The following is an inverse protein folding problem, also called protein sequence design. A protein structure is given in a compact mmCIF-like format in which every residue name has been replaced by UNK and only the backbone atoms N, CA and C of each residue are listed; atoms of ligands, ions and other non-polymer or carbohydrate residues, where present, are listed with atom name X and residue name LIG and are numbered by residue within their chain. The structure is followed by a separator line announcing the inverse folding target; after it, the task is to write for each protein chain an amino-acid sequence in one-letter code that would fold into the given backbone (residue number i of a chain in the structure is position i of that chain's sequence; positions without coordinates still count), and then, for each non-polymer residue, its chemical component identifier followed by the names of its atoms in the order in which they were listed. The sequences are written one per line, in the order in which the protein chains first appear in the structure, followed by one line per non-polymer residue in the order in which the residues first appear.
data_IF_085978326231
#
_entry.id   IF_085978326231
#
_cell.length_a   1.000
_cell.length_b   1.000
_cell.length_c   1.000
_cell.angle_alpha   90.00
_cell.angle_beta   90.00
_cell.angle_gamma   90.00
#
_symmetry.space_group_name_H-M   'P 1'
#
loop_
_entity.id
_entity.type
_entity.pdbx_description
1 polymer ?
#
# COMPACT_ATOMS: atom_id res chain seq x y z
N UNK A 1 -4.79 -23.68 -0.74
CA UNK A 1 -5.49 -22.18 -1.34
C UNK A 1 -4.78 -21.21 -0.67
N UNK A 2 -4.48 -19.87 -1.50
CA UNK A 2 -3.90 -19.05 -0.82
C UNK A 2 -5.04 -17.74 -0.04
N UNK A 3 -4.32 -18.23 1.04
CA UNK A 3 -5.44 -17.93 1.84
C UNK A 3 -5.26 -16.07 2.23
N UNK A 4 -4.37 -15.77 1.58
CA UNK A 4 -4.24 -13.89 1.80
C UNK A 4 -5.27 -13.03 1.15
N UNK A 5 -5.09 -11.73 1.16
CA UNK A 5 -6.15 -10.97 0.15
C UNK A 5 -5.43 -10.95 -1.02
N UNK A 6 -6.55 -10.80 -2.36
CA UNK A 6 -5.48 -10.85 -3.46
C UNK A 6 -5.45 -9.51 -4.22
N UNK A 7 -5.82 -8.30 -3.30
CA UNK A 7 -5.86 -6.74 -3.39
C UNK A 7 -5.57 -6.14 -2.09
N UNK A 8 -5.22 -5.07 -2.78
CA UNK A 8 -5.77 -3.93 -1.10
C UNK A 8 -5.49 -2.56 -2.22
N UNK A 9 -6.02 -1.63 -1.40
CA UNK A 9 -6.03 -0.42 -1.87
C UNK A 9 -5.04 -0.10 -1.16
N UNK A 10 -4.08 1.09 -1.76
CA UNK A 10 -3.11 1.53 -1.03
C UNK A 10 -2.99 3.03 -1.73
N UNK A 11 -2.81 4.04 -0.37
CA UNK A 11 -2.96 5.34 -0.19
C UNK A 11 -1.60 5.89 -0.54
N UNK A 12 -0.76 7.11 -1.09
CA UNK A 12 -0.34 7.69 -0.87
C UNK A 12 -0.43 8.89 -0.41
N UNK A 13 0.12 9.43 0.77
CA UNK A 13 0.04 10.48 1.35
C UNK A 13 1.60 11.35 2.08
N UNK A 14 1.00 12.26 2.28
CA UNK A 14 2.74 12.94 2.92
C UNK A 14 2.99 12.47 4.38
N UNK A 15 4.20 12.47 5.16
CA UNK A 15 4.41 11.69 6.54
C UNK A 15 4.13 12.80 7.56
N UNK A 16 3.94 14.14 6.79
CA UNK A 16 3.55 15.00 7.87
C UNK A 16 2.66 15.63 8.06
N UNK A 17 1.20 14.93 7.20
CA UNK A 17 0.14 14.84 7.72
C UNK A 17 -0.86 15.33 8.98
N UNK A 18 -0.35 16.21 10.17
CA UNK A 18 -1.28 16.30 11.05
C UNK A 18 -2.52 16.70 11.27
N UNK A 19 -2.86 15.67 11.06
CA UNK A 19 -4.06 16.18 12.10
C UNK A 19 -4.77 14.24 12.60
N UNK A 20 -4.67 13.88 13.84
CA UNK A 20 -5.66 13.65 14.97
C UNK A 20 -5.88 12.28 14.79
N UNK A 21 -6.95 11.81 13.16
CA UNK A 21 -7.04 10.18 13.06
C UNK A 21 -6.49 9.57 12.15
N UNK A 22 -5.82 8.46 12.43
CA UNK A 22 -5.61 7.51 11.55
C UNK A 22 -6.81 7.08 11.09
N UNK A 23 -7.46 7.95 9.96
CA UNK A 23 -8.38 7.63 9.12
C UNK A 23 -7.67 7.41 7.67
N UNK A 24 -8.15 5.59 7.35
CA UNK A 24 -7.64 4.92 6.76
C UNK A 24 -8.57 5.58 5.54
N UNK A 25 -9.32 6.72 5.33
CA UNK A 25 -9.97 7.80 4.22
C UNK A 25 -9.06 8.46 2.86
N UNK A 26 -9.64 8.05 1.85
CA UNK A 26 -8.62 8.66 0.70
C UNK A 26 -8.58 10.32 0.98
N UNK A 27 -9.05 11.19 1.81
CA UNK A 27 -9.17 12.40 1.72
C UNK A 27 -7.92 12.90 2.35
N UNK A 28 -6.97 13.76 1.32
CA UNK A 28 -5.46 13.57 1.51
C UNK A 28 -4.54 12.65 0.91
N UNK A 29 -5.11 11.91 0.43
CA UNK A 29 -4.32 10.67 -0.54
C UNK A 29 -3.74 12.08 -1.87
N UNK A 30 -2.78 11.64 -2.23
CA UNK A 30 -2.29 12.39 -3.28
C UNK A 30 -2.24 11.36 -4.27
N UNK A 31 -2.30 10.19 -4.55
CA UNK A 31 -2.69 8.93 -5.27
C UNK A 31 -3.04 7.65 -4.03
N UNK A 32 -3.89 7.03 -5.09
CA UNK A 32 -4.59 5.90 -4.54
C UNK A 32 -4.63 4.85 -5.68
N UNK A 33 -4.27 3.33 -5.51
CA UNK A 33 -4.03 2.25 -6.05
C UNK A 33 -4.79 1.06 -5.68
N UNK A 34 -5.53 0.50 -6.43
CA UNK A 34 -5.57 -0.98 -6.54
C UNK A 34 -4.60 -2.22 -6.73
N UNK A 35 -3.72 -2.34 -6.07
CA UNK A 35 -2.80 -3.36 -6.50
C UNK A 35 -3.27 -4.82 -6.41
N UNK A 36 -2.56 -5.57 -6.84
CA UNK A 36 -3.23 -7.58 -7.34
C UNK A 36 -2.06 -7.77 -7.09
N UNK A 37 -2.01 -9.43 -5.77
CA UNK A 37 -1.35 -10.10 -5.47
C UNK A 37 -0.46 -10.50 -7.04
N UNK A 38 0.65 -10.83 -7.38
CA UNK A 38 1.59 -11.36 -8.56
C UNK A 38 1.64 -12.97 -8.27
N UNK A 39 1.17 -13.31 -6.94
CA UNK A 39 1.73 -14.60 -6.73
C UNK A 39 3.58 -14.52 -6.21
N UNK A 40 4.19 -13.40 -6.67
CA UNK A 40 6.10 -13.57 -6.31
C UNK A 40 5.96 -12.50 -4.83
N UNK A 41 7.32 -13.57 -4.46
CA UNK A 41 8.10 -12.69 -2.96
C UNK A 41 8.53 -11.78 -3.30
N UNK A 42 8.53 -10.46 -3.07
CA UNK A 42 9.15 -9.22 -3.52
C UNK A 42 10.42 -9.39 -2.56
N UNK A 43 11.47 -7.90 -3.06
CA UNK A 43 12.49 -8.07 -2.73
C UNK A 43 12.99 -7.95 -1.01
N UNK A 44 11.47 -7.55 -0.16
CA UNK A 44 11.47 -7.39 1.75
C UNK A 44 11.62 -8.80 2.06
N UNK A 45 11.25 -9.41 1.13
CA UNK A 45 10.10 -11.05 1.15
C UNK A 45 8.85 -11.35 1.84
N UNK A 46 8.43 -10.25 1.61
CA UNK A 46 7.06 -10.06 1.84
C UNK A 46 6.03 -10.29 0.28
N UNK A 47 4.70 -10.85 0.34
CA UNK A 47 4.08 -11.13 -1.16
C UNK A 47 4.39 -10.05 -1.82
N UNK A 48 4.46 -10.01 -2.73
CA UNK A 48 4.54 -8.87 -4.32
C UNK A 48 2.77 -8.24 -4.64
N UNK A 49 2.57 -6.94 -4.56
CA UNK A 49 1.59 -6.57 -5.30
C UNK A 49 1.76 -5.60 -6.20
N UNK A 50 1.08 -5.37 -7.22
CA UNK A 50 1.04 -4.32 -8.81
C UNK A 50 -0.12 -4.09 -8.97
N UNK A 51 -0.35 -3.01 -9.46
CA UNK A 51 -1.40 -2.35 -9.68
C UNK A 51 -1.15 -0.91 -10.34
N UNK A 52 -1.54 0.05 -10.91
CA UNK A 52 -1.45 1.54 -11.69
C UNK A 52 -0.24 2.03 -11.44
N UNK A 53 0.72 1.52 -11.59
CA UNK A 53 2.45 1.59 -11.83
C UNK A 53 2.85 1.91 -10.20
N UNK A 54 1.86 1.30 -8.92
CA UNK A 54 2.73 1.03 -7.62
C UNK A 54 2.55 -0.50 -8.05
N UNK A 55 4.23 -0.91 -7.24
CA UNK A 55 4.54 -2.22 -6.83
C UNK A 55 4.96 -2.02 -5.28
N UNK A 56 4.08 -3.15 -4.60
CA UNK A 56 4.28 -3.24 -2.78
C UNK A 56 4.47 -4.33 -2.56
N UNK A 57 5.30 -4.67 -1.87
CA UNK A 57 5.61 -5.43 -0.84
C UNK A 57 4.75 -5.60 0.57
N UNK A 58 3.49 -6.09 0.58
CA UNK A 58 2.64 -6.19 1.76
C UNK A 58 2.32 -7.45 2.68
N UNK A 59 2.93 -7.48 4.24
CA UNK A 59 2.39 -8.16 4.95
C UNK A 59 1.17 -8.29 4.94
N UNK A 60 0.46 -9.48 4.52
CA UNK A 60 -0.90 -9.51 4.51
C UNK A 60 -1.75 -9.60 5.75
N UNK A 61 -0.94 -9.72 6.89
CA UNK A 61 -1.72 -10.25 8.35
C UNK A 61 -1.50 -8.74 8.66
N UNK A 62 -0.96 -8.04 8.62
CA UNK A 62 -0.48 -6.62 9.43
C UNK A 62 -1.40 -5.47 8.71
N UNK A 63 -0.96 -6.07 7.06
CA UNK A 63 -1.98 -4.67 6.88
C UNK A 63 -0.48 -3.71 6.39
N UNK A 64 0.89 -3.81 6.99
CA UNK A 64 2.16 -3.12 6.65
C UNK A 64 2.31 -3.06 5.13
N UNK A 65 3.06 -1.98 4.61
CA UNK A 65 3.46 -1.94 3.42
C UNK A 65 5.32 -2.03 3.67
N UNK A 66 6.09 -3.06 3.16
CA UNK A 66 7.19 -3.39 3.64
C UNK A 66 8.45 -2.63 2.76
N UNK A 67 8.21 -2.29 1.65
CA UNK A 67 8.75 -2.12 0.30
C UNK A 67 7.45 -1.08 -0.54
N UNK A 68 7.78 -0.23 -1.49
CA UNK A 68 7.15 0.54 -2.47
C UNK A 68 7.91 1.40 -4.12
N UNK A 69 7.24 0.65 -4.72
CA UNK A 69 7.93 1.46 -5.67
C UNK A 69 7.10 2.39 -6.53
N UNK A 70 6.97 3.50 -7.41
CA UNK A 70 6.10 4.11 -7.83
C UNK A 70 6.34 4.51 -8.98
N UNK A 71 6.19 4.54 -10.13
CA UNK A 71 6.49 3.80 -11.33
C UNK A 71 7.53 3.66 -11.53
N UNK A 72 8.10 2.70 -10.71
CA UNK A 72 9.53 1.88 -11.02
C UNK A 72 10.90 2.79 -10.26
N UNK A 73 9.97 3.58 -9.32
CA UNK A 73 11.16 4.62 -8.55
C UNK A 73 11.09 4.31 -7.12
N UNK A 74 11.97 4.20 -6.46
CA UNK A 74 11.45 4.31 -4.72
C UNK A 74 10.74 5.73 -4.62
N UNK A 75 10.29 5.90 -3.43
CA UNK A 75 9.32 6.40 -2.75
C UNK A 75 10.21 8.19 -2.63
N UNK A 76 9.82 9.11 -2.80
CA UNK A 76 10.53 10.53 -2.52
C UNK A 76 10.50 10.51 -0.73
N UNK A 77 11.22 11.22 -0.21
CA UNK A 77 10.96 11.76 1.06
C UNK A 77 10.35 12.30 1.43
N UNK A 78 9.51 12.25 2.62
CA UNK A 78 8.94 13.02 3.20
C UNK A 78 6.55 12.24 2.50
N UNK A 79 7.24 11.24 1.83
CA UNK A 79 6.07 10.41 1.59
C UNK A 79 6.16 9.40 2.27
N UNK A 80 4.92 8.81 2.68
CA UNK A 80 4.67 7.26 3.26
C UNK A 80 3.27 7.02 2.55
N UNK A 81 3.15 5.43 3.12
CA UNK A 81 1.97 4.30 1.72
C UNK A 81 1.34 4.17 2.91
N UNK A 82 0.06 3.95 2.89
CA UNK A 82 -1.08 3.40 3.90
C UNK A 82 -1.92 2.30 3.12
N UNK A 83 -2.24 1.04 3.51
CA UNK A 83 -2.82 0.36 3.27
C UNK A 83 -4.60 0.93 3.73
N UNK A 84 -5.35 1.14 2.95
CA UNK A 84 -7.13 1.47 2.85
C UNK A 84 -7.34 0.91 3.77
N UNK A 85 -8.26 0.42 4.99
CA UNK A 85 -9.16 0.11 5.55
C UNK A 85 -10.63 -0.43 4.60
N UNK A 86 -10.66 -1.82 4.72
CA UNK A 86 -11.72 -2.17 3.98
C UNK A 86 -13.17 -1.41 4.79
N UNK A 87 -13.52 -0.67 3.91
CA UNK A 87 -15.29 -0.44 4.69
C UNK A 87 -16.01 -1.24 4.45
N UNK A 88 -15.94 -2.16 5.97
CA UNK A 88 -17.26 -2.81 5.96
C UNK A 88 -18.03 -2.39 5.48
N UNK A 89 -18.96 -3.37 4.96
CA UNK A 89 -19.85 -3.48 4.17
C UNK A 89 -20.90 -3.73 5.23
#
# INVERSE_FOLDING_TARGET
MNTHPQSFEILLVPEFAEDGRGTSDTRGALRSAVVTATGETGSSGYPRYVGDGMEADIDPATRSVEALLVDGSELDYGLSVRVADVRGG
#
